data_IF_487129802845
#
_entry.id   IF_487129802845
#
_cell.length_a   1.000
_cell.length_b   1.000
_cell.length_c   1.000
_cell.angle_alpha   90.00
_cell.angle_beta   90.00
_cell.angle_gamma   90.00
#
_symmetry.space_group_name_H-M   'P 1'
#
loop_
_entity.id
_entity.type
_entity.pdbx_description
1 polymer ?
#
# COMPACT_ATOMS: atom_id res chain seq x y z
N UNK A 1 -34.61 -5.03 -33.74
CA UNK A 1 -34.48 -4.02 -33.00
C UNK A 1 -34.22 -4.49 -31.50
N UNK A 2 -34.79 -5.88 -30.85
CA UNK A 2 -34.48 -6.93 -29.65
C UNK A 2 -33.26 -7.07 -29.39
N UNK A 3 -32.50 -7.49 -30.55
CA UNK A 3 -30.61 -7.69 -30.37
C UNK A 3 -30.01 -6.96 -29.81
N UNK A 4 -30.22 -5.64 -31.03
CA UNK A 4 -29.33 -4.81 -30.61
C UNK A 4 -29.49 -4.53 -28.95
N UNK A 5 -30.87 -4.25 -28.81
CA UNK A 5 -30.97 -3.63 -27.36
C UNK A 5 -30.49 -4.94 -26.13
N UNK A 6 -30.78 -6.00 -26.18
CA UNK A 6 -29.77 -6.81 -25.40
C UNK A 6 -28.55 -7.10 -25.37
N UNK A 7 -27.61 -6.70 -26.87
CA UNK A 7 -26.75 -6.38 -26.99
C UNK A 7 -25.75 -5.52 -25.97
N UNK A 8 -26.83 -4.27 -25.81
CA UNK A 8 -26.30 -3.08 -25.64
C UNK A 8 -26.24 -3.22 -24.14
N UNK A 9 -27.07 -3.50 -23.39
CA UNK A 9 -27.82 -4.01 -21.85
C UNK A 9 -26.56 -4.67 -21.52
N UNK A 10 -26.32 -6.09 -22.49
CA UNK A 10 -24.89 -6.81 -21.71
C UNK A 10 -23.39 -5.95 -21.65
N UNK A 11 -23.17 -5.34 -22.48
CA UNK A 11 -22.07 -4.19 -22.45
C UNK A 11 -21.71 -3.86 -21.59
N UNK A 12 -23.02 -2.84 -21.39
CA UNK A 12 -23.13 -1.77 -19.73
C UNK A 12 -23.02 -2.79 -18.17
N UNK A 13 -23.57 -3.94 -18.08
CA UNK A 13 -23.18 -4.80 -17.23
C UNK A 13 -21.97 -4.78 -17.17
N UNK A 14 -21.01 -5.55 -18.60
CA UNK A 14 -19.95 -5.99 -18.17
C UNK A 14 -19.33 -4.94 -17.74
N UNK A 15 -19.37 -3.31 -18.34
CA UNK A 15 -18.45 -2.45 -18.57
C UNK A 15 -18.65 -1.90 -16.62
N UNK A 16 -19.98 -2.07 -16.40
CA UNK A 16 -20.14 -1.88 -14.51
C UNK A 16 -19.25 -2.90 -13.95
N UNK A 17 -19.11 -4.02 -14.10
CA UNK A 17 -18.76 -5.15 -13.76
C UNK A 17 -17.50 -4.75 -13.30
N UNK A 18 -16.79 -4.65 -14.64
CA UNK A 18 -14.98 -4.36 -14.65
C UNK A 18 -14.81 -3.09 -14.07
N UNK A 19 -15.31 -1.73 -13.79
CA UNK A 19 -15.53 -0.82 -13.14
C UNK A 19 -15.51 -1.29 -11.79
N UNK A 20 -16.34 -1.66 -11.35
CA UNK A 20 -16.61 -2.03 -9.54
C UNK A 20 -15.48 -2.97 -9.13
N UNK A 21 -15.02 -3.81 -10.12
CA UNK A 21 -13.37 -4.84 -9.98
C UNK A 21 -12.72 -4.29 -9.97
N UNK A 22 -12.14 -3.17 -10.82
CA UNK A 22 -11.38 -2.19 -10.85
C UNK A 22 -11.12 -1.53 -9.73
N UNK A 23 -11.84 -0.77 -8.94
CA UNK A 23 -11.92 -0.34 -7.99
C UNK A 23 -11.98 -1.06 -6.46
N UNK A 24 -12.34 -2.05 -6.45
CA UNK A 24 -11.72 -3.13 -5.32
C UNK A 24 -10.70 -3.88 -5.58
N UNK A 25 -10.02 -3.97 -6.77
CA UNK A 25 -8.61 -4.46 -6.95
C UNK A 25 -7.48 -3.29 -6.51
N UNK A 26 -7.94 -1.80 -6.89
CA UNK A 26 -7.18 -0.69 -6.42
C UNK A 26 -7.29 -0.61 -4.97
N UNK A 27 -8.06 -0.53 -4.17
CA UNK A 27 -8.71 -0.36 -2.91
C UNK A 27 -7.54 -1.77 -1.87
N UNK A 28 -7.77 -2.77 -2.53
CA UNK A 28 -6.89 -3.58 -2.10
C UNK A 28 -5.48 -3.90 -2.27
N UNK A 29 -5.35 -3.40 -3.60
CA UNK A 29 -3.48 -3.04 -3.63
C UNK A 29 -3.13 -1.70 -2.96
N UNK A 30 -4.15 -0.50 -2.68
CA UNK A 30 -3.47 0.43 -1.92
C UNK A 30 -3.57 -0.27 -0.41
N UNK A 31 -4.22 -0.89 0.10
CA UNK A 31 -4.14 -1.43 1.62
C UNK A 31 -3.03 -2.16 1.76
N UNK A 32 -2.93 -2.93 0.72
CA UNK A 32 -1.67 -4.56 1.02
C UNK A 32 -0.06 -3.31 0.80
N UNK A 33 -0.09 -2.16 0.30
CA UNK A 33 1.02 -1.04 0.24
C UNK A 33 1.08 -0.22 0.89
N UNK A 34 0.17 0.11 1.92
CA UNK A 34 0.16 0.71 3.04
C UNK A 34 0.24 -0.55 4.10
N UNK A 35 -0.08 -1.12 4.74
CA UNK A 35 0.35 -2.20 5.10
C UNK A 35 1.96 -2.60 5.55
N UNK A 36 2.32 -2.85 4.11
CA UNK A 36 3.63 -3.49 4.21
C UNK A 36 4.48 -1.66 4.96
N UNK A 37 4.04 -0.47 4.45
CA UNK A 37 4.73 0.51 5.14
C UNK A 37 5.00 0.45 5.81
N UNK A 38 3.77 0.64 7.13
CA UNK A 38 3.80 0.50 7.66
C UNK A 38 4.32 -0.20 8.73
N UNK A 39 4.35 -1.71 8.54
CA UNK A 39 5.01 -2.78 9.08
C UNK A 39 6.30 -2.23 9.12
N UNK A 40 7.08 -1.48 8.27
CA UNK A 40 8.79 -1.60 7.89
C UNK A 40 8.82 -0.42 8.77
N UNK A 41 7.92 0.57 8.87
CA UNK A 41 8.37 1.85 9.92
C UNK A 41 7.98 1.48 11.40
N UNK A 42 7.45 0.44 11.40
CA UNK A 42 7.22 -0.11 13.32
C UNK A 42 8.62 -1.07 13.64
N UNK A 43 8.87 -1.96 12.46
CA UNK A 43 10.30 -2.61 12.29
C UNK A 43 10.89 -1.75 12.62
N UNK A 44 11.33 -0.51 11.90
CA UNK A 44 12.40 0.37 11.75
C UNK A 44 12.30 1.12 13.32
N UNK A 45 11.32 1.41 14.12
CA UNK A 45 11.07 1.73 15.59
C UNK A 45 11.64 0.56 16.49
N UNK A 46 11.03 -0.37 16.57
CA UNK A 46 11.57 -1.12 17.12
C UNK A 46 13.48 -1.46 17.29
N UNK A 47 13.84 -1.93 15.73
CA UNK A 47 15.22 -1.88 15.78
C UNK A 47 16.42 -1.01 16.37
N UNK A 48 15.63 0.44 16.21
CA UNK A 48 16.19 1.46 17.08
C UNK A 48 16.46 1.77 18.16
N UNK A 49 15.24 1.36 19.12
CA UNK A 49 15.15 1.06 20.37
C UNK A 49 15.91 -0.22 20.60
N UNK A 50 16.26 -1.10 19.93
CA UNK A 50 17.40 -2.50 20.28
C UNK A 50 18.76 -1.85 20.28
N UNK A 51 19.11 -0.62 19.59
CA UNK A 51 20.22 0.17 19.58
C UNK A 51 21.07 -0.60 18.22
N UNK A 52 19.86 -0.90 17.44
CA UNK A 52 20.58 -1.51 16.10
C UNK A 52 20.95 -0.23 14.80
N UNK A 53 22.15 -0.15 14.19
CA UNK A 53 22.45 0.86 13.66
C UNK A 53 21.59 1.08 12.36
N UNK A 54 21.56 2.02 12.13
CA UNK A 54 20.48 2.88 10.84
C UNK A 54 20.88 2.44 9.29
N UNK A 55 22.55 2.02 9.52
CA UNK A 55 22.68 1.45 8.01
C UNK A 55 22.28 -0.12 7.88
N UNK A 56 22.08 -1.02 9.14
CA UNK A 56 21.24 -2.22 9.14
C UNK A 56 20.09 -2.40 9.45
N UNK A 57 19.26 -1.20 9.46
CA UNK A 57 17.59 -0.94 9.77
C UNK A 57 17.78 -0.37 8.13
N UNK A 58 18.52 0.73 7.36
CA UNK A 58 18.19 0.95 5.96
C UNK A 58 17.76 -0.73 5.19
N UNK A 59 18.91 -1.65 5.76
CA UNK A 59 19.31 -2.69 4.54
C UNK A 59 18.06 -3.64 4.84
N UNK A 60 17.64 -3.82 5.97
CA UNK A 60 16.47 -4.82 6.86
C UNK A 60 15.42 -4.19 6.24
N UNK A 61 14.83 -2.65 5.94
CA UNK A 61 13.36 -2.23 5.99
C UNK A 61 12.92 -2.39 4.93
N UNK A 62 14.21 -1.89 3.84
CA UNK A 62 14.22 -0.92 2.28
C UNK A 62 13.59 0.54 3.20
N UNK A 63 14.10 1.31 3.91
CA UNK A 63 13.74 2.51 4.13
C UNK A 63 14.81 3.40 4.33
N UNK A 64 15.05 4.54 3.49
CA UNK A 64 15.99 5.08 3.49
C UNK A 64 16.71 5.60 4.92
N UNK A 65 18.22 6.04 5.20
CA UNK A 65 18.47 6.40 6.23
C UNK A 65 17.87 8.07 6.80
N UNK A 66 17.51 9.12 6.09
CA UNK A 66 16.53 10.25 6.06
C UNK A 66 15.69 9.73 6.75
N UNK A 67 14.62 8.61 5.91
CA UNK A 67 13.49 7.68 6.77
C UNK A 67 13.76 7.53 8.06
N UNK A 68 14.87 6.82 8.50
CA UNK A 68 14.91 6.24 9.35
C UNK A 68 15.31 7.41 10.62
N UNK A 69 16.18 8.36 10.22
CA UNK A 69 16.39 9.47 11.26
C UNK A 69 15.10 10.56 11.69
N UNK A 70 14.17 10.37 10.32
CA UNK A 70 12.70 11.23 10.72
C UNK A 70 12.15 10.46 11.95
N UNK A 71 12.28 8.82 11.80
CA UNK A 71 11.06 7.93 12.90
C UNK A 71 11.95 8.03 13.91
N UNK A 72 13.53 8.36 14.11
CA UNK A 72 14.33 8.45 15.74
C UNK A 72 13.96 9.64 15.90
N UNK A 73 13.60 10.96 15.53
CA UNK A 73 13.15 12.05 15.85
C UNK A 73 11.96 11.87 16.61
N UNK A 74 11.03 11.22 15.51
CA UNK A 74 9.30 11.53 16.15
C UNK A 74 9.21 10.55 17.50
N UNK A 75 10.26 10.19 17.76
CA UNK A 75 10.09 9.24 19.26
C UNK A 75 10.52 10.57 20.32
N UNK A 76 11.02 11.71 20.00
CA UNK A 76 11.77 12.35 20.87
C UNK A 76 10.77 13.37 21.33
N UNK A 77 9.65 13.67 20.96
CA UNK A 77 8.13 14.70 21.39
C UNK A 77 7.38 13.85 21.92
#
# INVERSE_FOLDING_TARGET
MGEFVSNVARLLDETKTKEFLAGVQQGIQQGIQQGIRQERIETAKRMIQLGISYDIISKATNLSIEEIEKIAQEKIN
#
